data_IF_680704092449
#
_entry.id   IF_680704092449
#
_cell.length_a   1.000
_cell.length_b   1.000
_cell.length_c   1.000
_cell.angle_alpha   90.00
_cell.angle_beta   90.00
_cell.angle_gamma   90.00
#
_symmetry.space_group_name_H-M   'P 1'
#
loop_
_entity.id
_entity.type
_entity.pdbx_description
1 polymer ?
#
# COMPACT_ATOMS: atom_id res chain seq x y z
N UNK A 1 18.59 -27.98 8.27
CA UNK A 1 18.89 -26.76 7.65
C UNK A 1 18.23 -25.90 6.74
N UNK A 2 17.01 -25.26 6.38
CA UNK A 2 17.16 -24.58 4.87
C UNK A 2 17.83 -23.24 4.87
N UNK A 3 18.78 -23.80 3.92
CA UNK A 3 19.80 -22.99 3.13
C UNK A 3 18.54 -21.89 2.71
N UNK A 4 18.76 -20.36 3.39
CA UNK A 4 18.21 -18.99 2.90
C UNK A 4 19.34 -18.51 1.75
N UNK A 5 18.31 -19.37 0.60
CA UNK A 5 18.81 -17.90 -0.63
C UNK A 5 18.42 -16.77 -1.25
N UNK A 6 19.35 -15.58 -0.56
CA UNK A 6 18.46 -14.12 -0.56
C UNK A 6 17.69 -13.88 -2.19
N UNK A 7 15.70 -13.57 -2.00
CA UNK A 7 15.60 -13.64 -3.26
C UNK A 7 15.73 -12.68 -3.90
N UNK A 8 16.18 -12.22 -5.31
CA UNK A 8 16.54 -11.50 -6.42
C UNK A 8 15.17 -11.04 -6.99
N UNK A 9 15.06 -9.82 -6.86
CA UNK A 9 14.23 -9.26 -7.38
C UNK A 9 14.00 -9.06 -9.06
N UNK A 10 12.94 -9.75 -10.17
CA UNK A 10 13.58 -9.29 -11.12
C UNK A 10 12.76 -8.32 -11.78
N UNK A 11 11.26 -8.04 -11.36
CA UNK A 11 10.48 -6.71 -11.43
C UNK A 11 10.32 -6.06 -10.04
N UNK A 12 10.57 -4.65 -10.49
CA UNK A 12 10.14 -3.71 -8.98
C UNK A 12 9.33 -2.37 -9.76
N UNK A 13 8.44 -2.20 -9.14
CA UNK A 13 7.76 -0.88 -9.51
C UNK A 13 7.29 -0.35 -8.25
N UNK A 14 7.85 0.91 -8.16
CA UNK A 14 7.81 2.12 -7.11
C UNK A 14 6.64 3.42 -7.11
N UNK A 15 5.88 3.52 -6.01
CA UNK A 15 5.21 4.67 -6.60
C UNK A 15 5.13 5.54 -5.33
N UNK A 16 5.63 6.68 -5.40
CA UNK A 16 5.39 7.63 -4.19
C UNK A 16 4.63 8.86 -4.59
N UNK A 17 3.28 8.94 -3.33
CA UNK A 17 2.14 9.56 -3.38
C UNK A 17 3.22 11.03 -2.84
N UNK A 18 3.31 11.91 -3.67
CA UNK A 18 3.83 12.91 -2.95
C UNK A 18 2.74 13.93 -2.09
N UNK A 19 1.76 14.32 -2.24
CA UNK A 19 0.55 15.19 -1.23
C UNK A 19 0.72 14.33 0.38
N UNK A 20 1.27 13.21 0.16
CA UNK A 20 0.89 12.26 1.53
C UNK A 20 1.76 12.97 1.97
N UNK A 21 3.36 13.01 1.10
CA UNK A 21 4.73 13.91 2.15
C UNK A 21 3.93 14.93 2.17
N UNK A 22 3.87 15.77 1.14
CA UNK A 22 3.05 17.38 1.60
C UNK A 22 2.36 17.60 3.13
N UNK A 23 1.48 16.31 3.52
CA UNK A 23 0.64 16.17 4.35
C UNK A 23 2.16 16.19 6.12
N UNK A 24 2.39 15.22 5.85
CA UNK A 24 3.39 14.99 6.30
C UNK A 24 4.69 15.76 6.71
N UNK A 25 5.12 16.75 6.04
CA UNK A 25 5.46 18.39 5.85
C UNK A 25 4.80 18.86 6.90
N UNK A 26 3.93 19.37 6.79
CA UNK A 26 3.08 20.19 7.49
C UNK A 26 2.52 19.91 8.94
N UNK A 27 2.35 18.76 9.17
CA UNK A 27 1.91 17.68 10.45
C UNK A 27 3.21 18.43 11.34
N UNK A 28 4.33 17.86 10.82
CA UNK A 28 6.27 18.08 11.40
C UNK A 28 6.22 19.55 11.50
N UNK A 29 5.91 20.72 11.11
CA UNK A 29 5.73 21.90 11.46
C UNK A 29 5.22 22.23 12.20
N UNK A 30 3.79 21.71 11.93
CA UNK A 30 2.64 21.70 13.00
C UNK A 30 3.03 21.34 14.63
N UNK A 31 3.71 20.53 14.64
CA UNK A 31 4.16 19.77 15.85
C UNK A 31 5.31 20.59 16.35
N UNK A 32 6.16 21.34 15.62
CA UNK A 32 7.30 22.15 16.12
C UNK A 32 6.94 23.56 16.15
N UNK A 33 5.42 24.31 15.93
CA UNK A 33 5.18 25.19 16.28
C UNK A 33 4.19 25.62 17.10
N UNK A 34 3.64 24.32 17.80
CA UNK A 34 2.84 23.59 18.47
C UNK A 34 3.83 23.29 20.17
N UNK A 35 4.71 22.92 19.98
CA UNK A 35 5.83 22.74 20.94
C UNK A 35 6.16 24.12 21.62
N UNK A 36 6.49 25.06 20.62
CA UNK A 36 7.15 26.57 20.96
C UNK A 36 6.25 27.60 21.57
N UNK A 37 5.13 27.44 21.10
CA UNK A 37 4.22 28.07 21.45
C UNK A 37 3.59 27.41 23.27
N UNK A 38 3.32 25.95 23.21
CA UNK A 38 2.77 25.79 24.34
C UNK A 38 3.95 25.56 25.64
N UNK A 39 4.80 26.44 25.36
CA UNK A 39 6.02 26.01 26.69
C UNK A 39 5.40 26.00 28.22
N UNK A 40 4.03 26.95 28.49
CA UNK A 40 4.26 27.14 29.28
C UNK A 40 2.97 26.37 30.26
N UNK A 41 2.69 25.18 29.77
CA UNK A 41 1.55 24.20 29.88
C UNK A 41 2.35 23.29 30.42
N UNK A 42 1.80 22.37 31.03
CA UNK A 42 1.35 21.23 31.84
C UNK A 42 2.18 20.19 30.71
N UNK A 43 3.35 19.39 30.98
CA UNK A 43 3.89 18.26 30.29
C UNK A 43 2.95 17.32 29.66
N UNK A 44 1.75 16.97 30.34
CA UNK A 44 0.82 15.73 29.88
C UNK A 44 -0.14 16.83 28.91
N UNK A 45 -0.57 17.71 29.13
CA UNK A 45 -1.62 18.82 28.59
C UNK A 45 -1.11 18.84 26.73
N UNK A 46 0.33 19.47 27.24
CA UNK A 46 1.31 19.65 25.94
C UNK A 46 1.37 18.00 24.94
N UNK A 47 1.45 16.72 25.86
CA UNK A 47 1.40 15.46 24.95
C UNK A 47 0.36 15.34 24.60
N UNK A 48 -0.29 14.83 24.93
CA UNK A 48 -1.92 14.67 24.62
C UNK A 48 -2.02 14.25 22.87
N UNK A 49 -2.34 16.43 22.43
CA UNK A 49 -2.29 16.48 21.26
C UNK A 49 -1.63 15.53 20.05
N UNK A 50 -0.61 15.66 20.33
CA UNK A 50 0.44 14.70 19.58
C UNK A 50 0.59 13.46 19.55
N UNK A 51 -0.10 12.69 20.54
CA UNK A 51 -0.47 10.70 20.01
C UNK A 51 -1.39 11.13 18.46
N UNK A 52 -2.61 11.53 18.43
CA UNK A 52 -3.21 11.51 17.25
C UNK A 52 -2.80 12.08 15.96
N UNK A 53 -1.50 13.11 16.31
CA UNK A 53 -0.86 14.09 15.18
C UNK A 53 -0.27 12.57 14.87
N UNK A 54 1.06 12.36 15.53
CA UNK A 54 2.15 11.20 15.14
C UNK A 54 0.79 9.60 14.27
N UNK A 55 0.08 9.61 14.79
CA UNK A 55 -0.63 8.57 13.82
C UNK A 55 -1.36 8.76 12.58
N UNK A 56 -1.68 10.28 12.62
CA UNK A 56 -1.53 10.56 10.94
C UNK A 56 -0.69 10.72 10.65
N UNK A 57 0.66 11.27 10.97
CA UNK A 57 2.01 10.94 10.15
C UNK A 57 2.53 9.37 10.01
N UNK A 58 1.94 8.53 10.82
CA UNK A 58 2.05 7.08 10.42
C UNK A 58 1.90 6.94 8.98
N UNK A 59 0.38 7.14 9.27
CA UNK A 59 -0.60 6.49 8.13
C UNK A 59 -0.50 7.61 7.03
N UNK A 60 -0.07 8.48 7.01
CA UNK A 60 0.05 9.47 5.82
C UNK A 60 1.81 8.58 5.39
N UNK A 61 2.58 8.11 5.96
CA UNK A 61 4.40 7.69 5.60
C UNK A 61 3.89 6.13 4.86
N UNK A 62 2.90 5.59 5.39
CA UNK A 62 2.25 4.36 5.32
C UNK A 62 1.55 4.08 3.32
N UNK A 63 0.73 5.32 3.31
CA UNK A 63 0.56 5.44 1.68
C UNK A 63 1.31 6.31 1.07
N UNK A 64 2.27 7.46 1.44
CA UNK A 64 2.86 7.49 0.94
C UNK A 64 3.90 7.03 -0.35
N UNK A 65 4.21 5.68 0.30
CA UNK A 65 5.12 4.30 -0.30
C UNK A 65 4.36 3.25 -0.81
N UNK A 66 4.54 3.40 -1.79
CA UNK A 66 3.67 2.01 -2.15
C UNK A 66 4.67 1.26 -3.42
N UNK A 67 4.76 -0.03 -3.32
CA UNK A 67 5.74 -1.06 -4.69
C UNK A 67 4.87 -2.16 -4.91
N UNK A 68 5.42 -2.72 -5.73
CA UNK A 68 5.05 -3.83 -6.54
C UNK A 68 6.27 -4.75 -6.98
N UNK A 69 6.45 -5.61 -6.64
CA UNK A 69 7.88 -6.87 -6.66
C UNK A 69 7.70 -8.00 -6.97
N UNK A 70 7.99 -8.54 -7.71
CA UNK A 70 8.14 -10.02 -8.64
C UNK A 70 9.50 -10.43 -7.71
N UNK A 71 9.64 -11.80 -7.39
CA UNK A 71 10.76 -11.92 -7.52
C UNK A 71 11.48 -13.47 -8.14
N UNK A 72 12.56 -14.08 -8.29
CA UNK A 72 12.79 -14.77 -8.94
C UNK A 72 12.02 -16.36 -9.15
N UNK A 73 11.99 -16.64 -7.56
CA UNK A 73 11.07 -17.71 -7.01
C UNK A 73 9.57 -17.78 -8.10
N UNK A 74 9.40 -16.52 -8.17
CA UNK A 74 7.87 -16.30 -9.19
C UNK A 74 7.02 -15.64 -7.76
N UNK A 75 7.28 -15.62 -6.68
CA UNK A 75 6.70 -15.01 -5.90
C UNK A 75 6.13 -13.22 -5.61
N UNK A 76 5.15 -12.87 -5.57
CA UNK A 76 4.52 -11.26 -6.10
C UNK A 76 4.17 -10.94 -4.68
N UNK A 77 4.97 -9.76 -4.50
CA UNK A 77 4.81 -8.44 -3.32
C UNK A 77 4.02 -7.05 -3.69
N UNK A 78 2.79 -7.02 -2.76
CA UNK A 78 2.73 -5.19 -3.51
C UNK A 78 2.03 -4.74 -2.23
N UNK A 79 1.81 -3.81 -2.20
CA UNK A 79 1.26 -2.91 -1.13
C UNK A 79 2.29 -1.70 -0.87
N UNK A 80 1.89 -1.61 0.39
CA UNK A 80 2.79 -0.62 1.17
C UNK A 80 3.51 -0.79 2.31
N UNK A 81 4.43 -0.15 2.76
CA UNK A 81 5.29 -0.59 3.98
C UNK A 81 5.14 -1.25 4.66
N UNK A 82 4.11 -1.01 5.80
CA UNK A 82 3.42 -1.97 7.08
C UNK A 82 2.42 -3.14 6.62
N UNK A 83 1.72 -2.83 5.32
CA UNK A 83 0.29 -2.71 4.64
C UNK A 83 0.71 -3.72 3.44
N UNK A 84 1.48 -5.00 3.33
CA UNK A 84 1.76 -5.46 1.87
C UNK A 84 1.19 -7.15 2.03
N UNK A 85 0.93 -7.54 0.92
CA UNK A 85 1.35 -8.69 0.65
C UNK A 85 1.53 -9.31 -0.07
N UNK A 86 2.21 -10.38 0.40
CA UNK A 86 3.31 -11.89 -0.35
C UNK A 86 2.56 -13.01 -0.95
N UNK A 87 2.68 -13.33 -1.61
CA UNK A 87 2.02 -14.33 -2.40
C UNK A 87 2.50 -14.95 -3.30
N UNK A 88 2.98 -16.58 -2.61
CA UNK A 88 3.49 -17.55 -3.64
C UNK A 88 3.02 -17.82 -5.02
N UNK A 89 3.62 -18.34 -5.97
CA UNK A 89 3.08 -18.78 -7.22
C UNK A 89 1.67 -19.93 -7.12
N UNK A 90 1.94 -20.81 -5.84
CA UNK A 90 1.14 -21.79 -5.76
C UNK A 90 -0.26 -21.78 -4.86
N UNK A 91 -0.43 -20.35 -4.09
CA UNK A 91 -1.34 -19.33 -4.01
C UNK A 91 -2.23 -18.84 -4.76
N UNK A 92 -1.36 -18.74 -5.99
CA UNK A 92 -2.54 -17.52 -6.70
C UNK A 92 -3.05 -18.79 -7.89
N UNK A 93 -4.42 -18.73 -8.05
CA UNK A 93 -5.59 -19.71 -8.56
C UNK A 93 -5.67 -19.14 -10.25
N UNK A 94 -5.50 -17.76 -9.90
CA UNK A 94 -5.86 -17.00 -11.21
C UNK A 94 -5.25 -15.42 -10.85
N UNK A 95 -4.90 -14.91 -11.93
CA UNK A 95 -4.03 -13.55 -12.29
C UNK A 95 -4.26 -12.81 -13.67
N UNK A 96 -4.94 -11.63 -13.44
CA UNK A 96 -5.75 -11.15 -14.87
C UNK A 96 -4.96 -9.36 -14.80
N UNK A 97 -5.16 -8.88 -15.74
CA UNK A 97 -5.73 -7.73 -15.68
C UNK A 97 -6.95 -6.99 -15.66
N UNK A 98 -7.31 -5.88 -14.48
CA UNK A 98 -8.81 -5.69 -14.37
C UNK A 98 -9.40 -4.90 -15.21
N UNK A 99 -10.22 -5.12 -16.07
CA UNK A 99 -10.50 -4.25 -16.84
C UNK A 99 -11.22 -3.06 -16.83
N UNK A 100 -11.62 -2.68 -15.51
CA UNK A 100 -11.63 -1.05 -15.01
C UNK A 100 -11.06 -1.17 -13.73
N UNK A 101 -9.96 -0.06 -13.33
CA UNK A 101 -9.32 0.54 -12.19
C UNK A 101 -9.60 1.62 -11.56
N UNK A 102 -10.98 1.49 -10.48
CA UNK A 102 -11.41 2.37 -9.93
C UNK A 102 -11.53 2.89 -8.51
N UNK A 103 -9.93 3.34 -8.05
CA UNK A 103 -9.84 3.30 -7.05
C UNK A 103 -11.32 3.67 -6.33
N UNK A 104 -11.59 5.34 -5.98
CA UNK A 104 -12.48 5.53 -5.71
C UNK A 104 -14.05 5.55 -5.95
N UNK A 105 -14.45 4.98 -6.85
CA UNK A 105 -15.52 4.43 -7.25
C UNK A 105 -15.71 3.02 -6.74
N UNK A 106 -14.68 2.44 -6.65
CA UNK A 106 -15.01 0.93 -6.70
C UNK A 106 -14.66 0.42 -5.19
N UNK A 107 -13.89 1.18 -4.19
CA UNK A 107 -13.81 1.14 -2.97
C UNK A 107 -13.69 2.14 -2.60
N UNK A 108 -14.04 3.26 -2.61
CA UNK A 108 -14.05 4.16 -2.09
C UNK A 108 -13.01 5.23 -1.73
N UNK A 109 -11.83 4.81 -2.36
CA UNK A 109 -10.58 5.72 -2.00
C UNK A 109 -9.33 4.52 -2.18
N UNK A 110 -8.15 5.69 -1.94
CA UNK A 110 -6.89 5.15 -1.91
C UNK A 110 -6.48 4.06 -0.60
N UNK A 111 -5.53 3.66 -0.78
CA UNK A 111 -4.70 2.99 0.26
C UNK A 111 -5.42 1.09 0.88
N UNK A 112 -4.64 0.68 1.33
CA UNK A 112 -5.65 -0.27 1.94
C UNK A 112 -7.11 -0.41 2.24
N UNK A 113 -7.79 -1.11 1.25
CA UNK A 113 -9.56 -1.08 1.19
C UNK A 113 -9.87 -2.67 1.08
N UNK A 114 -11.39 -2.94 1.75
CA UNK A 114 -12.02 -3.77 2.03
C UNK A 114 -13.27 -3.26 0.77
N UNK A 115 -13.67 -4.09 -0.36
CA UNK A 115 -14.29 -2.83 -0.96
C UNK A 115 -15.70 -4.51 -1.74
N UNK A 116 -16.43 -4.23 -2.09
CA UNK A 116 -17.79 -5.78 -3.20
C UNK A 116 -17.47 -5.17 -4.60
N UNK A 117 -16.88 -5.49 -5.32
CA UNK A 117 -17.06 -5.46 -6.77
C UNK A 117 -17.34 -7.01 -7.50
N UNK A 118 -18.34 -6.71 -8.37
CA UNK A 118 -19.03 -7.71 -9.07
C UNK A 118 -19.81 -9.18 -8.61
N UNK A 119 -20.35 -8.54 -7.14
CA UNK A 119 -21.00 -9.75 -5.76
C UNK A 119 -19.75 -10.21 -5.27
N UNK A 120 -18.33 -10.06 -5.14
CA UNK A 120 -17.36 -10.48 -4.48
C UNK A 120 -16.97 -9.63 -3.38
N UNK A 121 -16.13 -9.58 -2.32
CA UNK A 121 -15.76 -9.15 -1.86
C UNK A 121 -14.49 -8.80 -1.90
N UNK A 122 -13.42 -8.39 -2.39
CA UNK A 122 -12.07 -7.55 -2.33
C UNK A 122 -11.33 -6.92 -1.60
N UNK A 123 -10.00 -7.40 -1.45
CA UNK A 123 -8.84 -6.94 -0.61
C UNK A 123 -8.25 -5.79 -2.16
N UNK A 124 -8.39 -4.09 -1.68
CA UNK A 124 -8.09 -3.61 -2.55
C UNK A 124 -6.29 -2.54 -2.24
N UNK A 125 -5.38 -2.86 -2.75
CA UNK A 125 -4.08 -1.85 -2.63
C UNK A 125 -4.05 -0.87 -3.41
N UNK A 126 -4.79 0.28 -3.32
CA UNK A 126 -4.84 1.10 -4.31
C UNK A 126 -4.24 2.70 -4.18
N UNK A 127 -3.54 2.95 -5.44
CA UNK A 127 -3.19 4.27 -5.77
C UNK A 127 -3.88 4.86 -6.83
N UNK A 128 -3.28 6.04 -7.11
CA UNK A 128 -3.63 7.18 -8.26
C UNK A 128 -2.83 6.42 -9.29
N UNK A 129 -3.20 5.17 -10.34
CA UNK A 129 -2.81 4.85 -11.00
C UNK A 129 -4.10 4.55 -12.51
N UNK A 130 -3.93 4.33 -13.46
CA UNK A 130 -5.08 3.78 -14.21
C UNK A 130 -5.46 2.36 -14.72
N UNK A 131 -4.18 1.33 -14.43
CA UNK A 131 -4.84 0.11 -14.86
C UNK A 131 -4.64 -0.68 -13.51
N UNK A 132 -4.96 -1.98 -13.16
CA UNK A 132 -5.22 -2.27 -12.28
C UNK A 132 -4.62 -4.08 -12.31
N UNK A 133 -4.31 -5.24 -11.05
CA UNK A 133 -4.27 -6.36 -11.73
C UNK A 133 -5.42 -6.76 -9.99
N UNK A 134 -5.92 -8.11 -11.04
CA UNK A 134 -6.72 -8.76 -10.03
C UNK A 134 -6.28 -9.80 -10.02
N UNK A 135 -6.33 -10.45 -8.55
CA UNK A 135 -5.95 -11.47 -8.33
C UNK A 135 -6.83 -13.11 -7.38
N UNK A 136 -6.87 -13.84 -7.89
CA UNK A 136 -7.57 -14.82 -7.15
C UNK A 136 -6.92 -16.04 -6.38
N UNK A 137 -6.65 -15.67 -5.03
CA UNK A 137 -5.90 -16.85 -4.01
C UNK A 137 -6.49 -18.26 -4.36
N UNK A 138 -6.16 -18.94 -4.50
CA UNK A 138 -6.38 -20.56 -4.21
C UNK A 138 -7.79 -20.58 -2.47
N UNK A 139 -7.34 -19.89 -1.83
CA UNK A 139 -8.10 -19.96 -0.39
C UNK A 139 -9.34 -18.92 -0.83
N UNK A 140 -9.65 -18.99 -2.21
CA UNK A 140 -10.80 -17.69 -2.13
C UNK A 140 -11.00 -16.46 -1.87
N UNK A 141 -9.50 -15.82 -1.43
CA UNK A 141 -9.60 -14.37 -1.33
C UNK A 141 -9.23 -13.97 -2.56
N UNK A 142 -10.02 -12.44 -3.10
CA UNK A 142 -9.88 -11.86 -4.16
C UNK A 142 -9.00 -10.38 -3.59
N UNK A 143 -8.12 -10.45 -4.57
CA UNK A 143 -6.89 -8.99 -4.06
C UNK A 143 -7.23 -8.21 -5.93
N UNK A 144 -6.78 -6.48 -5.69
CA UNK A 144 -6.46 -6.07 -6.28
C UNK A 144 -6.26 -4.69 -6.27
N UNK A 145 -4.92 -4.45 -6.85
CA UNK A 145 -4.01 -3.44 -6.77
C UNK A 145 -3.75 -2.79 -8.42
N UNK A 146 -3.01 -1.67 -7.40
CA UNK A 146 -2.74 -0.43 -8.56
C UNK A 146 -1.26 -0.75 -9.29
N UNK A 147 -1.03 -0.39 -10.80
CA UNK A 147 0.38 -0.75 -11.19
C UNK A 147 0.22 0.24 -12.77
N UNK A 148 1.00 0.47 -13.09
CA UNK A 148 1.44 1.57 -14.57
C UNK A 148 1.68 0.25 -15.53
N UNK A 149 2.83 -0.76 -15.53
CA UNK A 149 2.66 -1.84 -16.48
C UNK A 149 1.86 -2.87 -15.78
N UNK A 150 0.44 -3.69 -16.23
CA UNK A 150 0.06 -4.98 -15.95
C UNK A 150 0.96 -6.47 -16.38
N UNK A 151 1.68 -5.78 -18.29
CA UNK A 151 1.80 -6.54 -18.91
C UNK A 151 3.04 -7.38 -18.54
N UNK A 152 4.19 -6.60 -18.03
CA UNK A 152 5.38 -6.36 -17.50
C UNK A 152 5.22 -7.58 -15.97
N UNK A 153 4.19 -7.46 -15.05
CA UNK A 153 3.88 -8.76 -14.21
C UNK A 153 3.48 -9.81 -14.30
N UNK A 154 2.90 -9.30 -15.44
CA UNK A 154 2.30 -11.09 -16.33
C UNK A 154 3.49 -11.71 -16.86
N UNK A 155 4.16 -11.03 -17.45
CA UNK A 155 5.17 -11.27 -18.27
C UNK A 155 6.46 -12.02 -16.98
N UNK A 156 6.19 -11.71 -15.61
CA UNK A 156 7.27 -11.87 -14.60
C UNK A 156 7.08 -13.10 -13.79
N UNK A 157 5.55 -12.95 -14.09
CA UNK A 157 5.04 -14.58 -13.12
C UNK A 157 5.09 -15.58 -14.43
N UNK A 158 4.90 -15.57 -15.58
CA UNK A 158 5.22 -16.62 -16.49
C UNK A 158 6.55 -17.43 -16.50
#
# INVERSE_FOLDING_TARGET
>A
MATYYPQTVIYEEKKTTYWALAFILIFVCFIIFYGYKMKTLDLWIRLLPLIPLLFVIFVCYNIAFYSVKVFDDKTLQFGFPNWHIKLQPHEIKSIEQTPSYRPMKDFGGLGWRIGRKDGKWKRGYLVWLQKGIEIETVGGIHYVFGTDDPQAILSALR
#
